data_IF_892266171986
#
_entry.id   IF_892266171986
#
_cell.length_a   1.000
_cell.length_b   1.000
_cell.length_c   1.000
_cell.angle_alpha   90.00
_cell.angle_beta   90.00
_cell.angle_gamma   90.00
#
_symmetry.space_group_name_H-M   'P 1'
#
loop_
_entity.id
_entity.type
_entity.pdbx_description
1 polymer ?
#
# COMPACT_ATOMS: atom_id res chain seq x y z
N UNK A 1 -58.02 -22.81 17.09
CA UNK A 1 -57.82 -22.17 17.76
C UNK A 1 -56.07 -22.87 18.14
N UNK A 2 -55.14 -22.13 17.11
CA UNK A 2 -54.15 -21.38 16.89
C UNK A 2 -53.17 -20.87 18.44
N UNK A 3 -52.14 -20.41 18.29
CA UNK A 3 -50.98 -19.85 19.00
C UNK A 3 -49.81 -20.61 19.65
N UNK A 4 -49.07 -21.55 19.05
CA UNK A 4 -48.08 -21.76 19.00
C UNK A 4 -47.41 -20.90 18.59
N UNK A 5 -46.43 -19.62 18.92
CA UNK A 5 -46.08 -18.29 18.50
C UNK A 5 -44.06 -18.89 18.13
N UNK A 6 -43.75 -19.53 17.01
CA UNK A 6 -42.56 -19.27 16.97
C UNK A 6 -42.10 -18.09 17.12
N UNK A 7 -41.04 -17.38 17.99
CA UNK A 7 -40.64 -16.70 18.01
C UNK A 7 -39.31 -17.05 17.15
N UNK A 8 -39.22 -16.52 15.91
CA UNK A 8 -37.90 -16.05 15.14
C UNK A 8 -37.23 -15.04 15.54
N UNK A 9 -36.35 -15.26 16.16
CA UNK A 9 -34.74 -14.20 16.47
C UNK A 9 -34.42 -14.42 15.59
N UNK A 10 -34.38 -13.52 14.08
CA UNK A 10 -33.68 -12.94 13.33
C UNK A 10 -32.70 -12.32 13.56
N UNK A 11 -31.54 -13.55 13.91
CA UNK A 11 -30.08 -12.60 13.74
C UNK A 11 -29.65 -12.41 12.43
N UNK A 12 -30.42 -10.93 12.52
CA UNK A 12 -29.53 -10.28 11.26
C UNK A 12 -28.31 -9.92 11.63
N UNK A 13 -27.75 -10.49 11.06
CA UNK A 13 -25.69 -10.73 10.64
C UNK A 13 -25.78 -9.70 9.73
N UNK A 14 -25.64 -8.17 10.91
CA UNK A 14 -25.05 -7.23 10.53
C UNK A 14 -23.69 -7.36 9.41
N UNK A 15 -23.57 -8.28 8.78
CA UNK A 15 -22.15 -8.33 7.95
C UNK A 15 -21.88 -6.64 7.12
N UNK A 16 -21.01 -6.16 7.90
CA UNK A 16 -20.55 -5.12 8.02
C UNK A 16 -19.72 -5.51 6.68
N UNK A 17 -20.04 -4.29 5.84
CA UNK A 17 -19.64 -4.43 3.74
C UNK A 17 -18.40 -4.27 4.39
N UNK A 18 -16.82 -4.97 4.49
CA UNK A 18 -16.09 -4.80 4.19
C UNK A 18 -16.11 -3.49 2.96
N UNK A 19 -15.75 -2.16 3.40
CA UNK A 19 -15.45 -1.37 2.00
C UNK A 19 -14.27 -1.40 1.54
N UNK A 20 -13.82 -2.14 0.49
CA UNK A 20 -12.81 -2.65 -0.67
C UNK A 20 -12.78 -1.31 -1.34
N UNK A 21 -11.54 -0.36 -1.21
CA UNK A 21 -11.01 0.48 -2.41
C UNK A 21 -10.26 0.12 -3.06
N UNK A 22 -9.80 0.29 -4.45
CA UNK A 22 -8.41 -0.15 -5.10
C UNK A 22 -7.78 1.35 -5.39
N UNK A 23 -6.90 1.42 -5.14
CA UNK A 23 -5.94 2.64 -5.50
C UNK A 23 -4.89 2.51 -6.07
N UNK A 24 -4.24 3.70 -6.51
CA UNK A 24 -3.17 3.53 -7.48
C UNK A 24 -2.23 5.07 -7.09
N UNK A 25 -1.41 4.87 -6.87
CA UNK A 25 -0.08 5.74 -6.54
C UNK A 25 1.34 6.03 -7.59
N UNK A 26 1.67 7.06 -7.40
CA UNK A 26 2.59 7.37 -8.89
C UNK A 26 3.72 8.52 -8.06
N UNK A 27 5.12 8.46 -7.87
CA UNK A 27 5.58 9.76 -7.63
C UNK A 27 5.84 10.76 -7.92
N UNK A 28 5.59 11.89 -7.39
CA UNK A 28 4.77 12.93 -8.23
C UNK A 28 5.97 14.22 -8.20
N UNK A 29 6.55 14.00 -6.70
CA UNK A 29 7.50 15.01 -6.42
C UNK A 29 8.34 14.02 -5.90
N UNK A 30 9.83 14.85 -6.19
CA UNK A 30 11.27 14.61 -6.05
C UNK A 30 12.06 16.11 -6.08
N UNK A 31 13.25 16.06 -4.86
CA UNK A 31 14.37 17.12 -5.03
C UNK A 31 15.05 16.77 -5.94
N UNK A 32 15.16 18.04 -6.51
CA UNK A 32 16.24 17.85 -7.44
C UNK A 32 17.34 17.60 -7.79
N UNK A 33 18.19 17.64 -6.18
CA UNK A 33 19.56 16.96 -5.71
C UNK A 33 19.45 15.83 -5.12
N UNK A 34 18.21 15.40 -5.12
CA UNK A 34 18.10 13.25 -4.80
C UNK A 34 18.15 12.68 -5.79
N UNK A 35 18.99 11.40 -5.97
CA UNK A 35 18.90 10.34 -6.88
C UNK A 35 17.13 10.60 -7.36
N UNK A 36 17.08 10.40 -8.59
CA UNK A 36 15.78 10.05 -9.04
C UNK A 36 14.88 8.75 -8.75
N UNK A 37 14.01 9.09 -8.12
CA UNK A 37 13.21 7.39 -7.86
C UNK A 37 11.53 7.37 -8.60
N UNK A 38 11.69 6.58 -9.62
CA UNK A 38 9.89 6.37 -9.99
C UNK A 38 9.39 5.02 -9.12
N UNK A 39 8.50 5.41 -8.11
CA UNK A 39 8.00 4.24 -7.59
C UNK A 39 6.00 4.58 -8.12
N UNK A 40 5.90 3.01 -8.45
CA UNK A 40 4.27 3.04 -8.63
C UNK A 40 3.65 1.81 -8.13
N UNK A 41 2.54 1.91 -7.02
CA UNK A 41 1.96 0.75 -6.28
C UNK A 41 0.33 0.72 -6.60
N UNK A 42 -0.11 0.17 -7.08
CA UNK A 42 -1.47 -0.44 -6.98
C UNK A 42 -2.01 -1.30 -6.11
N UNK A 43 -2.89 -1.40 -5.16
CA UNK A 43 -3.48 -2.21 -4.17
C UNK A 43 -4.94 -2.25 -4.00
N UNK A 44 -5.35 -3.14 -2.97
CA UNK A 44 -6.66 -2.82 -2.80
C UNK A 44 -6.78 -2.85 -1.09
N UNK A 45 -7.30 -1.95 -0.57
CA UNK A 45 -7.67 -1.82 0.76
C UNK A 45 -8.84 -1.93 1.09
N UNK A 46 -8.77 -3.13 2.44
CA UNK A 46 -10.02 -3.17 3.18
C UNK A 46 -9.87 -2.77 4.58
N UNK A 47 -11.12 -2.03 5.19
CA UNK A 47 -10.74 -1.50 6.66
C UNK A 47 -11.52 -2.93 7.10
N UNK A 48 -11.15 -3.56 7.91
CA UNK A 48 -11.64 -4.42 8.74
C UNK A 48 -11.90 -3.76 10.17
N UNK A 49 -11.37 -3.07 11.32
CA UNK A 49 -12.11 -2.58 12.34
C UNK A 49 -11.37 -1.48 12.72
N UNK A 50 -11.40 -0.80 13.66
CA UNK A 50 -10.96 0.79 14.07
C UNK A 50 -9.39 0.79 13.80
N UNK A 51 -8.86 1.62 12.77
CA UNK A 51 -7.18 1.68 12.50
C UNK A 51 -6.81 0.07 12.13
N UNK A 52 -7.26 -0.90 11.84
CA UNK A 52 -7.11 -1.63 11.39
C UNK A 52 -7.15 -1.93 9.52
N UNK A 53 -6.44 -1.97 8.90
CA UNK A 53 -6.27 -2.24 7.58
C UNK A 53 -5.74 -3.12 6.62
N UNK A 54 -6.01 -3.83 5.61
CA UNK A 54 -5.26 -5.02 4.92
C UNK A 54 -5.13 -4.79 3.12
N UNK A 55 -4.08 -4.52 2.78
CA UNK A 55 -4.04 -4.38 1.73
C UNK A 55 -3.43 -5.84 0.72
N UNK A 56 -4.35 -5.72 -0.34
CA UNK A 56 -4.46 -7.42 -1.46
C UNK A 56 -4.05 -7.13 -2.65
N UNK A 57 -3.75 -7.90 -3.44
CA UNK A 57 -3.86 -7.85 -5.09
C UNK A 57 -2.90 -6.40 -5.27
N UNK A 58 -1.54 -6.35 -4.89
CA UNK A 58 -0.56 -5.38 -4.70
C UNK A 58 0.48 -5.64 -6.13
N UNK A 59 0.48 -4.19 -6.50
CA UNK A 59 1.59 -4.66 -7.62
C UNK A 59 2.59 -2.96 -7.05
N UNK A 60 3.98 -3.56 -7.31
CA UNK A 60 4.64 -2.47 -6.86
C UNK A 60 6.23 -2.55 -8.36
N UNK A 61 6.20 -1.51 -8.95
CA UNK A 61 7.29 -0.71 -9.77
C UNK A 61 8.00 0.08 -8.88
N UNK A 62 9.58 0.02 -9.12
CA UNK A 62 10.74 0.74 -8.24
C UNK A 62 11.69 1.27 -9.42
N UNK A 63 11.89 1.88 -9.43
CA UNK A 63 13.19 2.32 -10.70
C UNK A 63 13.70 3.32 -9.86
N UNK A 64 14.91 3.66 -10.05
CA UNK A 64 16.22 4.37 -9.29
C UNK A 64 17.33 4.80 -10.51
N UNK A 65 17.24 5.68 -10.67
CA UNK A 65 18.40 6.76 -11.50
C UNK A 65 17.37 6.58 -13.18
N UNK A 66 16.12 6.43 -13.44
CA UNK A 66 15.82 6.51 -14.28
C UNK A 66 16.15 7.62 -15.22
N UNK A 67 17.00 7.58 -16.19
CA UNK A 67 17.16 8.30 -17.40
C UNK A 67 16.15 7.78 -18.54
N UNK A 68 16.57 8.48 -19.69
CA UNK A 68 15.84 8.26 -20.95
C UNK A 68 16.48 6.39 -21.20
N UNK A 69 17.46 6.37 -20.60
CA UNK A 69 18.23 4.83 -21.95
C UNK A 69 18.75 3.86 -20.68
N UNK A 70 18.50 4.25 -18.78
CA UNK A 70 19.37 3.35 -17.88
C UNK A 70 18.39 3.84 -16.90
N UNK A 71 18.32 2.92 -16.15
CA UNK A 71 18.28 2.81 -14.42
C UNK A 71 19.33 1.96 -13.69
N UNK A 72 19.73 2.37 -12.85
CA UNK A 72 20.57 2.31 -11.85
C UNK A 72 20.13 0.81 -11.48
N UNK A 73 19.08 0.82 -10.99
CA UNK A 73 17.52 -0.47 -10.26
C UNK A 73 16.60 -0.61 -10.99
N UNK A 74 16.15 -1.22 -11.23
CA UNK A 74 14.39 -1.33 -11.44
C UNK A 74 14.33 -2.98 -10.56
N UNK A 75 12.84 -2.63 -9.99
CA UNK A 75 12.11 -3.64 -9.58
C UNK A 75 10.64 -3.71 -10.09
N UNK A 76 9.85 -4.74 -10.42
CA UNK A 76 8.61 -5.19 -10.66
C UNK A 76 8.34 -6.38 -10.26
N UNK A 77 7.15 -6.06 -9.15
CA UNK A 77 6.45 -7.39 -8.68
C UNK A 77 5.31 -7.31 -8.36
N UNK A 78 4.46 -8.27 -7.99
CA UNK A 78 3.06 -8.32 -7.36
C UNK A 78 2.90 -9.37 -6.37
N UNK A 79 2.07 -9.20 -5.71
CA UNK A 79 1.61 -10.31 -4.81
C UNK A 79 -0.43 -10.45 -4.65
N UNK A 80 -0.66 -11.46 -4.26
CA UNK A 80 -2.32 -11.88 -4.26
C UNK A 80 -2.17 -11.69 -2.51
N UNK A 81 -1.16 -12.16 -1.43
CA UNK A 81 -0.88 -12.82 -0.06
C UNK A 81 -1.78 -10.84 0.28
N UNK A 82 -2.22 -11.36 0.90
CA UNK A 82 -2.92 -10.20 1.70
C UNK A 82 -2.10 -9.42 2.81
N UNK A 83 -1.69 -8.74 3.33
CA UNK A 83 -0.59 -7.90 4.46
C UNK A 83 -1.74 -6.91 5.31
N UNK A 84 -1.56 -6.91 6.68
CA UNK A 84 -2.09 -5.72 7.41
C UNK A 84 -1.41 -4.96 7.56
N UNK A 85 -1.83 -3.45 8.12
CA UNK A 85 -0.67 -2.44 8.77
C UNK A 85 0.12 -2.85 10.28
N UNK A 86 0.58 -1.83 10.38
CA UNK A 86 1.53 -2.15 11.60
C UNK A 86 0.73 -1.84 12.92
N UNK A 87 -0.03 -2.32 13.39
CA UNK A 87 -0.92 -1.66 14.29
C UNK A 87 0.17 -0.42 15.74
N UNK A 88 0.91 -1.05 15.73
CA UNK A 88 1.96 -0.45 17.11
C UNK A 88 3.27 0.65 16.05
N UNK A 89 2.37 0.85 14.77
CA UNK A 89 3.21 2.20 14.07
C UNK A 89 2.94 3.54 14.80
N UNK A 90 3.84 4.34 15.24
CA UNK A 90 3.55 5.09 16.25
C UNK A 90 4.46 6.23 16.46
N UNK A 91 5.13 6.90 15.23
CA UNK A 91 6.21 7.63 14.80
C UNK A 91 5.84 8.65 15.35
N UNK A 92 6.71 10.13 15.77
CA UNK A 92 6.76 11.29 15.83
C UNK A 92 6.25 11.82 14.57
N UNK A 93 6.74 11.66 13.41
CA UNK A 93 6.81 12.70 12.02
C UNK A 93 5.38 11.88 11.22
N UNK A 94 5.23 10.86 11.17
CA UNK A 94 4.00 9.97 10.53
C UNK A 94 2.48 10.00 11.09
N UNK A 95 2.53 10.87 12.48
CA UNK A 95 1.57 10.22 13.45
C UNK A 95 0.35 10.28 13.09
N UNK A 96 -0.63 8.62 12.84
CA UNK A 96 -2.09 8.70 12.30
C UNK A 96 -1.76 8.39 10.51
N UNK A 97 -0.89 7.82 10.15
CA UNK A 97 -0.37 6.95 8.88
C UNK A 97 -0.70 5.55 9.39
N UNK A 98 -1.29 4.56 8.64
CA UNK A 98 -1.12 3.19 8.37
C UNK A 98 0.01 2.96 7.94
N UNK A 99 1.11 1.78 8.34
CA UNK A 99 2.39 1.61 7.70
C UNK A 99 2.03 -0.03 7.10
N UNK A 100 2.48 -0.20 5.89
CA UNK A 100 2.50 -1.48 5.36
C UNK A 100 3.69 -1.89 5.43
N UNK A 101 4.28 -3.50 5.20
CA UNK A 101 5.56 -3.61 4.48
C UNK A 101 5.16 -4.25 2.58
N UNK A 102 5.09 -2.93 1.98
CA UNK A 102 4.34 -2.92 0.66
C UNK A 102 5.21 -4.13 0.14
N UNK A 103 6.37 -4.57 0.20
CA UNK A 103 7.14 -5.55 -0.21
C UNK A 103 7.65 -7.28 0.04
N UNK A 104 6.89 -7.78 1.20
CA UNK A 104 6.60 -8.25 2.07
C UNK A 104 5.41 -9.60 1.68
N UNK A 105 6.51 -10.39 0.68
CA UNK A 105 5.84 -11.40 -0.21
C UNK A 105 5.40 -11.23 -1.48
N UNK A 106 6.60 -10.38 -1.51
CA UNK A 106 6.69 -10.03 -3.36
C UNK A 106 7.37 -10.82 -4.57
N UNK A 107 7.24 -11.95 -5.27
CA UNK A 107 7.77 -12.37 -6.08
C UNK A 107 7.68 -11.23 -7.23
N UNK A 108 9.08 -10.55 -8.21
CA UNK A 108 8.84 -10.56 -9.32
C UNK A 108 9.98 -9.85 -10.11
N UNK A 109 10.75 -9.33 -10.97
CA UNK A 109 11.80 -9.31 -11.44
C UNK A 109 12.28 -8.06 -11.90
N UNK A 110 13.91 -8.20 -11.46
CA UNK A 110 15.04 -7.22 -11.95
C UNK A 110 15.80 -6.93 -13.12
N UNK A 111 15.60 -6.07 -14.12
CA UNK A 111 16.11 -6.32 -15.24
C UNK A 111 15.68 -7.19 -16.08
N UNK A 112 14.59 -7.83 -15.96
CA UNK A 112 14.03 -8.90 -16.85
C UNK A 112 14.23 -9.85 -16.37
N UNK A 113 15.27 -10.00 -15.38
CA UNK A 113 15.54 -11.73 -14.56
C UNK A 113 14.63 -11.57 -13.56
N UNK A 114 14.37 -13.02 -12.60
CA UNK A 114 13.62 -13.28 -11.77
C UNK A 114 14.21 -12.79 -10.33
N UNK A 115 13.49 -12.51 -9.96
CA UNK A 115 14.00 -11.63 -8.50
C UNK A 115 13.68 -12.56 -7.23
N UNK A 116 13.73 -13.84 -7.00
CA UNK A 116 13.64 -15.03 -6.50
C UNK A 116 13.68 -14.44 -4.79
N UNK A 117 14.16 -13.24 -4.17
CA UNK A 117 13.97 -13.31 -3.17
C UNK A 117 13.14 -11.90 -3.22
N UNK A 118 12.42 -11.40 -3.81
CA UNK A 118 11.81 -10.06 -4.21
C UNK A 118 12.69 -8.67 -4.07
N UNK A 119 12.17 -7.68 -3.72
CA UNK A 119 12.88 -6.56 -4.00
C UNK A 119 13.78 -6.67 -2.93
N UNK A 120 14.97 -5.87 -3.27
CA UNK A 120 16.26 -6.09 -2.71
C UNK A 120 16.43 -4.84 -1.75
N UNK A 121 16.34 -4.99 -0.70
CA UNK A 121 16.06 -3.53 0.80
C UNK A 121 14.78 -3.74 1.23
N UNK A 122 13.97 -2.79 1.40
CA UNK A 122 12.95 -2.66 2.58
C UNK A 122 11.99 -1.64 1.88
N UNK A 123 10.71 -1.55 1.66
CA UNK A 123 9.90 -0.16 1.08
C UNK A 123 8.59 -0.54 2.09
N UNK A 124 8.58 0.68 3.11
CA UNK A 124 7.64 0.67 3.86
C UNK A 124 6.43 1.61 3.16
N UNK A 125 5.02 1.24 2.94
CA UNK A 125 3.98 2.52 2.73
C UNK A 125 3.17 3.03 3.62
N UNK A 126 3.10 4.17 3.29
CA UNK A 126 2.27 4.52 4.56
C UNK A 126 0.70 5.59 4.27
N UNK A 127 0.42 5.74 4.65
CA UNK A 127 -1.25 6.29 3.85
C UNK A 127 -2.23 6.82 5.39
N UNK A 128 -2.53 7.91 5.58
CA UNK A 128 -2.69 8.66 6.63
C UNK A 128 -4.35 7.71 6.51
N UNK A 129 -4.46 7.39 7.78
CA UNK A 129 -5.64 6.87 8.10
C UNK A 129 -6.98 7.45 7.43
N UNK A 130 -6.89 8.21 7.76
CA UNK A 130 -8.41 10.09 7.94
C UNK A 130 -8.55 9.72 6.41
N UNK A 131 -7.75 9.30 5.53
CA UNK A 131 -7.88 9.14 3.56
C UNK A 131 -8.50 7.54 3.73
N UNK A 132 -7.76 6.57 4.32
CA UNK A 132 -8.36 5.59 4.03
C UNK A 132 -10.30 5.41 4.79
N UNK A 133 -10.51 6.14 5.76
CA UNK A 133 -11.65 6.03 6.06
C UNK A 133 -12.27 6.75 5.01
N UNK A 134 -11.91 8.13 4.56
CA UNK A 134 -12.88 9.03 3.95
C UNK A 134 -13.11 9.37 2.43
N UNK A 135 -11.81 9.15 1.85
CA UNK A 135 -11.98 9.07 0.57
C UNK A 135 -12.70 8.25 -0.50
N UNK A 136 -13.63 8.85 -1.44
CA UNK A 136 -14.44 7.97 -2.36
C UNK A 136 -13.23 7.72 -3.70
N UNK A 137 -14.42 7.28 -4.91
CA UNK A 137 -13.87 6.77 -6.06
C UNK A 137 -13.58 7.79 -6.73
N UNK A 138 -12.55 8.11 -7.49
CA UNK A 138 -12.07 9.33 -7.89
C UNK A 138 -10.87 10.29 -6.71
N UNK A 139 -11.25 10.23 -5.57
CA UNK A 139 -10.49 10.87 -5.02
C UNK A 139 -8.62 10.96 -5.39
N UNK A 140 -8.37 11.87 -5.19
CA UNK A 140 -6.88 12.39 -4.89
C UNK A 140 -6.24 12.71 -3.53
N UNK A 141 -5.30 11.73 -3.02
CA UNK A 141 -4.50 11.80 -1.79
C UNK A 141 -3.09 11.43 -1.52
N UNK A 142 -2.40 12.00 -0.43
CA UNK A 142 -0.96 12.22 -0.66
C UNK A 142 -0.31 10.92 0.14
N UNK A 143 0.47 10.26 -0.10
CA UNK A 143 0.71 8.83 0.56
C UNK A 143 2.72 8.76 0.44
N UNK A 144 3.13 8.29 1.64
CA UNK A 144 4.87 8.30 1.77
C UNK A 144 4.95 6.80 1.62
N UNK A 145 6.22 6.56 1.01
CA UNK A 145 6.78 5.65 1.17
C UNK A 145 8.64 5.80 1.43
N UNK A 146 8.77 4.97 2.41
CA UNK A 146 9.86 5.07 2.73
C UNK A 146 10.90 3.96 2.64
N UNK A 147 12.13 3.96 1.87
CA UNK A 147 12.83 3.18 1.34
C UNK A 147 14.12 2.72 2.49
N UNK A 148 14.14 1.72 3.02
CA UNK A 148 15.27 1.63 3.64
C UNK A 148 16.27 0.75 2.98
N UNK A 149 17.54 0.90 3.17
CA UNK A 149 18.25 -0.26 2.33
C UNK A 149 18.36 -0.40 1.01
N UNK A 150 18.05 0.10 -0.30
CA UNK A 150 17.92 -0.30 -1.10
C UNK A 150 18.92 -0.46 -2.04
N UNK A 151 19.58 -1.58 -2.30
CA UNK A 151 20.87 -1.64 -3.50
C UNK A 151 22.24 -1.17 -2.74
N UNK A 152 21.92 -1.21 -1.57
CA UNK A 152 23.96 -0.46 -0.84
C UNK A 152 23.56 1.00 -0.70
N UNK A 153 22.71 1.58 -0.99
CA UNK A 153 22.30 2.67 -0.96
C UNK A 153 21.48 3.55 0.45
N UNK A 154 22.09 4.70 0.68
CA UNK A 154 20.97 5.19 2.12
C UNK A 154 19.56 5.16 1.56
N UNK A 155 18.75 4.90 2.29
CA UNK A 155 17.05 5.18 2.01
C UNK A 155 16.54 6.78 2.04
N UNK A 156 15.54 6.48 1.87
CA UNK A 156 15.20 7.96 1.30
C UNK A 156 13.21 7.87 1.35
N UNK A 157 12.74 9.38 2.05
CA UNK A 157 11.44 8.77 1.71
C UNK A 157 10.36 9.70 0.82
N UNK A 158 9.81 9.31 -0.03
CA UNK A 158 9.43 9.72 -1.59
C UNK A 158 8.11 9.99 -0.95
N UNK A 159 7.46 11.39 -1.75
CA UNK A 159 5.87 11.58 -1.50
C UNK A 159 5.35 10.96 -2.77
N UNK A 160 3.63 10.00 -2.93
CA UNK A 160 2.86 9.68 -3.78
C UNK A 160 2.03 10.10 -3.92
N UNK A 161 1.26 10.97 -4.95
CA UNK A 161 0.48 10.63 -4.97
C UNK A 161 -0.44 9.49 -5.59
N UNK A 162 -1.54 9.53 -4.91
CA UNK A 162 -2.95 8.49 -5.04
C UNK A 162 -4.37 8.89 -5.25
N UNK A 163 -4.60 7.72 -6.55
CA UNK A 163 -6.05 8.26 -6.70
C UNK A 163 -7.00 6.95 -6.44
N UNK A 164 -8.13 7.05 -5.79
CA UNK A 164 -8.77 5.95 -5.72
C UNK A 164 -9.72 5.77 -6.84
N UNK A 165 -9.73 4.17 -7.54
CA UNK A 165 -10.38 3.88 -8.57
C UNK A 165 -12.03 4.04 -8.62
#
# INVERSE_FOLDING_TARGET
MNFFKLLLIGLASLSATANTKSISCETFYQVDWDMPVEIKITADITRNEEGSYTLASRTLSLRMDHGTDYSWYSFTGSSQVSISNDENYRPRKYKGFAKFYIDSEMEGYEDERPAPYGLFGSLDFLIPMKELDNTESGDEFNAVTIMSYIADHWGGSRTLKCIVK
#
